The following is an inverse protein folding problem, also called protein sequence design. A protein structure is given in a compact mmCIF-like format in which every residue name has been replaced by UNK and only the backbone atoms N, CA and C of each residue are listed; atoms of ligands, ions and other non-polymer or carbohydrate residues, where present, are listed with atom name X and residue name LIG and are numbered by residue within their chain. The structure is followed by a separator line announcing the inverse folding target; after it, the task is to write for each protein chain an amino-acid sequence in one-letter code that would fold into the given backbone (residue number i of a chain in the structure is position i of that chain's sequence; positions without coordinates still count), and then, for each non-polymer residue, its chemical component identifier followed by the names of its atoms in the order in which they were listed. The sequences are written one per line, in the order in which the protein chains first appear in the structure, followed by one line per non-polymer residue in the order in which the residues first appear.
data_IF_503225025336
#
_entry.id   IF_503225025336
#
_cell.length_a   1.000
_cell.length_b   1.000
_cell.length_c   1.000
_cell.angle_alpha   90.00
_cell.angle_beta   90.00
_cell.angle_gamma   90.00
#
_symmetry.space_group_name_H-M   'P 1'
#
loop_
_entity.id
_entity.type
_entity.pdbx_description
1 polymer ?
#
# COMPACT_ATOMS: atom_id res chain seq x y z
N UNK A 1 45.07 30.83 -5.87
CA UNK A 1 44.30 30.97 -7.27
C UNK A 1 44.09 29.28 -7.45
N UNK A 2 42.68 28.84 -7.01
CA UNK A 2 42.17 27.24 -7.23
C UNK A 2 41.97 27.11 -8.61
N UNK A 3 42.10 25.74 -9.19
CA UNK A 3 41.30 25.81 -10.32
C UNK A 3 39.98 25.53 -10.51
N UNK A 4 38.92 26.40 -11.54
CA UNK A 4 38.09 26.46 -11.63
C UNK A 4 37.37 25.46 -12.25
N UNK A 5 36.67 24.00 -11.58
CA UNK A 5 35.66 23.29 -12.34
C UNK A 5 34.96 23.40 -13.25
N UNK A 6 35.89 23.84 -14.65
CA UNK A 6 34.90 23.84 -15.76
C UNK A 6 33.12 22.69 -15.94
N UNK A 7 32.21 23.42 -17.08
CA UNK A 7 31.30 22.75 -16.52
C UNK A 7 31.45 21.18 -17.64
N UNK A 8 32.73 20.74 -17.91
CA UNK A 8 32.63 19.41 -18.26
C UNK A 8 32.57 18.20 -17.13
N UNK A 9 32.86 19.28 -15.51
CA UNK A 9 31.80 18.16 -14.63
C UNK A 9 30.29 17.99 -14.51
N UNK A 10 29.89 18.72 -14.74
CA UNK A 10 28.27 18.60 -14.94
C UNK A 10 28.13 17.38 -15.97
N UNK A 11 28.23 17.15 -17.17
CA UNK A 11 28.26 16.10 -18.34
C UNK A 11 28.46 15.12 -17.64
N UNK A 12 29.23 14.69 -16.26
CA UNK A 12 29.82 13.38 -16.25
C UNK A 12 28.24 13.23 -14.98
N UNK A 13 27.38 14.07 -14.64
CA UNK A 13 26.72 13.21 -13.69
C UNK A 13 25.11 12.85 -14.49
N UNK A 14 25.02 13.37 -15.59
CA UNK A 14 23.83 12.39 -16.14
C UNK A 14 23.98 11.21 -17.68
N UNK A 15 25.79 10.43 -16.82
CA UNK A 15 26.00 9.27 -17.62
C UNK A 15 25.21 8.17 -16.86
N UNK A 16 25.26 8.48 -15.35
CA UNK A 16 24.75 7.24 -14.47
C UNK A 16 22.85 7.36 -14.94
N UNK A 17 22.75 5.90 -15.50
CA UNK A 17 21.41 5.31 -15.24
C UNK A 17 20.74 5.67 -14.11
N UNK A 18 19.88 6.62 -13.32
CA UNK A 18 19.23 6.39 -12.59
C UNK A 18 18.31 5.53 -12.89
N UNK A 19 18.84 4.25 -12.47
CA UNK A 19 18.02 2.87 -12.21
C UNK A 19 16.74 3.43 -11.14
N UNK A 20 15.32 3.52 -12.00
CA UNK A 20 14.46 3.45 -10.94
C UNK A 20 13.99 2.75 -9.89
N UNK A 21 14.32 2.71 -8.97
CA UNK A 21 13.96 1.17 -8.29
C UNK A 21 12.72 0.40 -9.02
N UNK A 22 12.90 -0.74 -7.83
CA UNK A 22 11.38 -1.83 -8.03
C UNK A 22 9.79 -1.38 -7.41
N UNK A 23 9.01 -1.39 -8.51
CA UNK A 23 7.84 -0.66 -8.20
C UNK A 23 7.66 -1.26 -6.06
N UNK A 24 7.33 -0.44 -5.57
CA UNK A 24 7.07 -0.60 -4.09
C UNK A 24 5.47 -0.32 -3.96
N UNK A 25 4.99 -1.64 -2.98
CA UNK A 25 3.72 -1.32 -2.54
C UNK A 25 3.45 -1.56 -1.52
N UNK A 26 2.61 -0.47 -0.39
CA UNK A 26 2.56 -0.21 0.81
C UNK A 26 1.27 -0.50 1.24
N UNK A 27 0.96 -1.32 2.73
CA UNK A 27 -0.69 -1.42 3.18
C UNK A 27 -0.26 -0.55 4.81
N UNK A 28 -1.37 -0.05 5.12
CA UNK A 28 -1.20 0.73 6.71
C UNK A 28 -2.39 0.43 7.25
N UNK A 29 -2.41 0.01 8.26
CA UNK A 29 -3.85 -0.36 9.11
C UNK A 29 -3.19 -0.20 10.23
N UNK A 30 -4.63 0.35 11.10
CA UNK A 30 -4.50 0.72 12.67
C UNK A 30 -3.65 -0.91 13.03
N UNK A 31 -3.30 -1.01 14.06
CA UNK A 31 -2.39 -2.22 15.43
C UNK A 31 -3.53 -2.89 15.43
N UNK A 32 -4.59 -2.34 15.97
CA UNK A 32 -5.80 -3.23 16.50
C UNK A 32 -7.16 -2.89 15.78
N UNK A 33 -7.83 -3.69 15.03
CA UNK A 33 -8.70 -4.16 14.48
C UNK A 33 -10.30 -4.27 15.19
N UNK A 34 -11.00 -3.00 15.55
CA UNK A 34 -12.11 -3.58 16.34
C UNK A 34 -13.35 -3.87 15.83
N UNK A 35 -13.94 -4.76 16.22
CA UNK A 35 -14.99 -5.71 15.88
C UNK A 35 -16.12 -4.34 15.85
N UNK A 36 -17.30 -4.76 14.96
CA UNK A 36 -18.41 -3.72 14.70
C UNK A 36 -17.76 -2.55 14.34
N UNK A 37 -16.67 -1.54 14.18
CA UNK A 37 -16.25 -0.24 14.15
C UNK A 37 -16.04 -0.44 12.59
N UNK A 38 -15.96 1.05 12.12
CA UNK A 38 -15.46 1.27 11.03
C UNK A 38 -13.78 1.41 11.00
N UNK A 39 -13.06 0.70 10.55
CA UNK A 39 -11.65 0.63 10.70
C UNK A 39 -10.87 1.39 9.19
N UNK A 40 -9.78 2.22 8.85
CA UNK A 40 -9.39 2.82 7.75
C UNK A 40 -8.31 1.99 7.27
N UNK A 41 -7.83 1.57 6.18
CA UNK A 41 -6.68 1.00 5.62
C UNK A 41 -6.48 1.48 4.49
N UNK A 42 -5.07 2.06 4.57
CA UNK A 42 -4.61 2.75 3.32
C UNK A 42 -3.73 2.11 2.49
N UNK A 43 -3.85 2.17 0.87
CA UNK A 43 -3.29 1.48 -0.06
C UNK A 43 -2.42 2.24 -0.62
N UNK A 44 -1.55 2.03 -0.86
CA UNK A 44 -0.22 2.82 -1.73
C UNK A 44 0.98 2.01 -2.42
N UNK A 45 0.91 2.78 -4.15
CA UNK A 45 1.47 2.18 -5.07
C UNK A 45 2.52 3.11 -5.50
N UNK A 46 4.33 2.94 -5.29
CA UNK A 46 5.01 3.74 -5.62
C UNK A 46 6.02 3.32 -6.51
N UNK A 47 6.40 4.42 -7.93
CA UNK A 47 6.74 4.08 -8.62
C UNK A 47 6.21 2.93 -10.09
N UNK A 48 4.76 2.54 -10.19
CA UNK A 48 3.83 2.20 -10.60
C UNK A 48 3.27 2.85 -11.84
N UNK A 49 2.80 2.83 -13.03
CA UNK A 49 2.34 3.86 -14.10
C UNK A 49 1.28 3.35 -14.92
N UNK A 50 0.43 1.45 -14.33
CA UNK A 50 -0.59 1.27 -15.16
C UNK A 50 -1.54 1.16 -13.88
N UNK A 51 -3.04 1.19 -14.55
CA UNK A 51 -4.28 0.90 -13.19
C UNK A 51 -4.12 -0.99 -12.81
N UNK A 52 -3.93 -0.81 -11.30
CA UNK A 52 -4.18 -1.56 -10.64
C UNK A 52 -5.48 -1.86 -10.08
N UNK A 53 -5.91 -3.41 -9.94
CA UNK A 53 -7.04 -3.81 -9.55
C UNK A 53 -6.79 -4.22 -8.30
N UNK A 54 -7.38 -3.67 -6.88
CA UNK A 54 -6.56 -4.29 -5.54
C UNK A 54 -8.08 -4.83 -4.89
N UNK A 55 -7.62 -6.31 -4.24
CA UNK A 55 -9.22 -7.26 -3.51
C UNK A 55 -8.62 -6.59 -1.90
N UNK A 56 -9.12 -5.93 -1.11
CA UNK A 56 -8.95 -6.11 0.24
C UNK A 56 -10.17 -7.19 0.93
N UNK A 57 -8.96 -8.28 1.74
CA UNK A 57 -9.77 -9.35 2.37
C UNK A 57 -9.56 -9.34 3.94
N UNK A 58 -10.35 -9.90 4.53
CA UNK A 58 -10.22 -10.02 5.79
C UNK A 58 -10.07 -11.52 6.08
N UNK A 59 -9.44 -12.01 6.73
CA UNK A 59 -9.76 -13.58 7.35
C UNK A 59 -9.49 -13.70 8.90
N UNK A 60 -10.10 -14.77 9.36
CA UNK A 60 -10.47 -15.16 10.41
C UNK A 60 -8.59 -16.42 10.30
N UNK A 61 -7.62 -15.73 11.80
CA UNK A 61 -6.60 -16.42 12.15
C UNK A 61 -6.34 -17.63 12.64
N UNK A 62 -5.81 -18.74 12.91
CA UNK A 62 -4.76 -18.95 12.01
C UNK A 62 -5.17 -19.86 10.17
N UNK A 63 -6.43 -20.24 10.46
CA UNK A 63 -6.98 -20.93 9.43
C UNK A 63 -7.63 -20.51 8.07
N UNK A 64 -7.79 -19.04 8.37
CA UNK A 64 -8.15 -18.83 7.01
C UNK A 64 -9.35 -19.41 6.53
N UNK A 65 -10.17 -19.53 7.52
CA UNK A 65 -11.91 -20.38 6.82
C UNK A 65 -12.53 -19.24 6.34
N UNK A 66 -12.89 -18.47 7.37
CA UNK A 66 -14.00 -17.44 6.52
C UNK A 66 -13.56 -16.16 5.81
N UNK A 67 -14.24 -15.54 5.16
CA UNK A 67 -14.32 -14.41 4.54
C UNK A 67 -14.99 -13.36 5.93
N UNK A 68 -14.69 -12.25 6.64
CA UNK A 68 -14.79 -11.45 7.19
C UNK A 68 -15.24 -10.40 6.79
N UNK A 69 -14.29 -9.84 5.99
CA UNK A 69 -14.53 -8.94 4.79
C UNK A 69 -13.88 -9.06 3.16
N UNK A 70 -14.52 -8.06 2.16
CA UNK A 70 -14.15 -8.45 1.22
C UNK A 70 -14.81 -7.25 0.14
N UNK A 71 -13.53 -6.32 0.06
CA UNK A 71 -13.91 -4.91 -0.98
C UNK A 71 -12.88 -5.02 -2.14
N UNK A 72 -13.56 -4.68 -3.29
CA UNK A 72 -12.14 -3.84 -4.12
C UNK A 72 -12.45 -2.84 -4.39
N UNK A 73 -11.40 -2.11 -4.34
CA UNK A 73 -10.95 -0.67 -4.95
C UNK A 73 -9.58 -0.94 -6.02
N UNK A 74 -9.02 0.39 -6.47
CA UNK A 74 -8.01 0.44 -7.72
C UNK A 74 -7.66 1.50 -7.53
N UNK A 75 -6.28 0.98 -7.95
CA UNK A 75 -5.31 2.41 -7.91
C UNK A 75 -4.93 2.87 -9.41
N UNK A 76 -4.86 4.35 -9.15
CA UNK A 76 -4.59 4.52 -10.49
C UNK A 76 -4.27 6.28 -10.56
N UNK A 77 -3.92 6.71 -11.96
CA UNK A 77 -3.41 7.93 -12.38
C UNK A 77 -4.75 9.15 -11.39
N UNK A 78 -5.87 8.90 -11.38
CA UNK A 78 -7.21 9.70 -10.66
C UNK A 78 -6.65 9.51 -9.47
N UNK A 79 -6.22 8.96 -8.47
CA UNK A 79 -6.04 8.75 -7.40
C UNK A 79 -4.73 8.46 -6.40
N UNK A 80 -3.73 9.00 -7.32
CA UNK A 80 -2.43 8.89 -7.30
C UNK A 80 -1.69 8.12 -6.53
N UNK A 81 -2.08 7.00 -7.20
CA UNK A 81 -2.31 5.37 -6.67
C UNK A 81 -1.81 5.23 -5.30
N UNK A 82 -3.37 5.95 -4.37
CA UNK A 82 -3.87 5.92 -3.25
C UNK A 82 -4.81 5.84 -2.52
N UNK A 83 -5.42 4.83 -2.39
CA UNK A 83 -6.60 4.18 -1.91
C UNK A 83 -6.96 3.85 -0.55
N UNK A 84 -8.00 4.76 0.24
CA UNK A 84 -8.52 4.71 1.53
C UNK A 84 -9.23 3.53 1.31
N UNK A 85 -9.25 2.48 2.46
CA UNK A 85 -10.45 1.22 2.44
C UNK A 85 -11.24 1.58 3.62
N UNK A 86 -12.51 1.13 3.93
CA UNK A 86 -13.49 1.09 4.67
C UNK A 86 -13.75 0.11 5.29
N UNK A 87 -12.94 -0.35 6.17
CA UNK A 87 -13.44 -1.97 6.97
C UNK A 87 -13.88 -2.60 8.01
N UNK A 88 -15.09 -2.74 7.81
CA UNK A 88 -15.77 -3.55 9.38
C UNK A 88 -15.96 -4.89 9.45
N UNK A 89 -15.43 -5.31 10.44
CA UNK A 89 -15.11 -6.52 10.43
C UNK A 89 -16.56 -7.07 11.52
N UNK A 90 -17.26 -8.09 11.24
CA UNK A 90 -18.82 -8.07 12.14
C UNK A 90 -18.12 -8.90 13.61
N UNK A 91 -19.21 -7.93 14.72
CA UNK A 91 -19.06 -8.40 15.84
C UNK A 91 -20.11 -9.71 15.90
N UNK A 92 -19.67 -11.11 15.51
CA UNK A 92 -20.74 -12.09 15.94
C UNK A 92 -19.71 -12.93 16.87
N UNK A 93 -20.35 -13.11 18.14
CA UNK A 93 -19.78 -14.14 18.90
C UNK A 93 -19.06 -15.27 18.63
N UNK A 94 -19.24 -16.16 17.29
CA UNK A 94 -18.76 -16.68 17.32
C UNK A 94 -16.69 -16.87 16.10
N UNK A 95 -16.85 -15.46 16.30
CA UNK A 95 -15.35 -14.71 16.08
C UNK A 95 -14.58 -15.03 17.58
N UNK A 96 -14.86 -15.46 18.21
CA UNK A 96 -14.28 -15.13 19.78
C UNK A 96 -13.77 -16.13 20.17
N UNK A 97 -12.84 -16.94 20.27
CA UNK A 97 -12.29 -18.52 20.72
C UNK A 97 -13.06 -18.61 21.81
N UNK A 98 -13.66 -19.69 22.25
CA UNK A 98 -14.14 -20.36 23.12
C UNK A 98 -12.69 -20.47 24.16
N UNK A 99 -12.70 -20.08 25.06
CA UNK A 99 -11.70 -20.49 26.36
C UNK A 99 -11.46 -21.18 27.24
#
# INVERSE_FOLDING_TARGET
MGPALGPSLLLLLTSFPLVLGDPLFSMITPNILRLGSKETVLLEAHDWKEKIAVTVTVHDFPAKKQVLFNEKTELNSANEYLSAVTITIPNNKDLISEK
#
